data_IF_691953305339
#
_entry.id   IF_691953305339
#
_cell.length_a   1.000
_cell.length_b   1.000
_cell.length_c   1.000
_cell.angle_alpha   90.00
_cell.angle_beta   90.00
_cell.angle_gamma   90.00
#
_symmetry.space_group_name_H-M   'P 1'
#
loop_
_entity.id
_entity.type
_entity.pdbx_description
1 polymer ?
#
# COMPACT_ATOMS: atom_id res chain seq x y z
N UNK A 1 -11.57 0.03 -12.41
CA UNK A 1 -10.31 -0.40 -12.35
C UNK A 1 -9.50 0.46 -10.44
N UNK A 2 -8.82 0.18 -10.09
CA UNK A 2 -8.32 1.31 -9.29
C UNK A 2 -7.73 2.16 -9.34
N UNK A 3 -7.83 3.44 -8.72
CA UNK A 3 -6.90 4.49 -8.43
C UNK A 3 -6.32 4.74 -7.13
N UNK A 4 -4.84 5.00 -7.20
CA UNK A 4 -4.49 5.68 -5.76
C UNK A 4 -5.33 6.23 -5.17
N UNK A 5 -5.79 7.34 -5.32
CA UNK A 5 -6.79 7.84 -4.56
C UNK A 5 -7.78 7.58 -3.89
N UNK A 6 -8.19 5.56 -4.13
CA UNK A 6 -9.30 5.44 -3.42
C UNK A 6 -8.61 4.14 -2.59
N UNK A 7 -7.31 4.14 -2.59
CA UNK A 7 -7.00 3.43 -1.91
C UNK A 7 -5.43 3.56 -0.40
N UNK A 8 -4.74 4.78 -1.13
CA UNK A 8 -3.86 5.19 -0.50
C UNK A 8 -3.94 5.43 0.65
N UNK A 9 -4.72 5.50 1.36
CA UNK A 9 -4.75 6.01 3.08
C UNK A 9 -5.96 4.46 3.33
N UNK A 10 -6.12 3.53 3.41
CA UNK A 10 -6.81 2.88 3.75
C UNK A 10 -6.36 1.62 4.60
N UNK A 11 -5.05 1.90 3.82
CA UNK A 11 -4.08 0.91 5.44
C UNK A 11 -3.11 1.65 6.40
N UNK A 12 -3.49 1.38 7.95
CA UNK A 12 -2.78 1.93 8.42
C UNK A 12 -1.23 1.92 8.69
N UNK A 13 -0.70 0.78 8.21
CA UNK A 13 0.14 0.13 8.17
C UNK A 13 1.45 0.34 7.33
N UNK A 14 0.67 0.80 6.03
CA UNK A 14 1.29 1.62 5.04
C UNK A 14 0.93 2.74 4.04
N UNK A 15 2.05 3.56 4.39
CA UNK A 15 2.53 4.71 3.47
C UNK A 15 2.78 4.48 2.03
N UNK A 16 1.68 5.16 0.95
CA UNK A 16 2.27 4.84 -0.14
C UNK A 16 2.57 6.32 -1.09
N UNK A 17 3.16 6.31 -2.04
CA UNK A 17 3.55 7.65 -2.90
C UNK A 17 3.82 6.92 -4.35
N UNK A 18 3.21 7.79 -5.25
CA UNK A 18 3.62 7.33 -6.44
C UNK A 18 4.13 8.72 -7.23
N UNK A 19 5.13 7.96 -8.16
CA UNK A 19 5.85 9.16 -8.81
C UNK A 19 6.06 8.57 -10.38
N UNK A 20 5.51 8.97 -11.61
CA UNK A 20 5.90 8.66 -12.71
C UNK A 20 5.48 7.07 -12.82
N UNK A 21 4.86 6.25 -12.07
CA UNK A 21 4.26 5.24 -12.24
C UNK A 21 4.82 4.12 -11.35
N UNK A 22 5.96 4.96 -10.75
CA UNK A 22 6.68 4.16 -9.71
C UNK A 22 6.12 4.58 -8.16
N UNK A 23 5.43 3.48 -7.62
CA UNK A 23 4.64 3.40 -6.36
C UNK A 23 5.43 2.48 -5.27
N UNK A 24 6.17 3.76 -4.58
CA UNK A 24 6.91 2.86 -3.01
C UNK A 24 5.45 3.12 -2.32
N UNK A 25 5.81 1.46 -1.74
CA UNK A 25 5.25 1.82 -0.17
C UNK A 25 5.95 1.05 0.83
N UNK A 26 5.88 1.32 1.78
CA UNK A 26 6.57 1.73 2.91
C UNK A 26 5.57 1.56 4.11
N UNK A 27 6.07 0.26 4.62
CA UNK A 27 5.91 -1.00 5.72
C UNK A 27 6.24 -0.25 6.87
N UNK A 28 5.01 0.18 8.20
CA UNK A 28 5.62 0.49 9.29
C UNK A 28 4.81 0.60 10.83
N UNK A 29 4.77 1.22 11.37
CA UNK A 29 3.65 1.11 12.72
C UNK A 29 4.41 3.00 13.07
N UNK A 30 3.32 3.48 13.14
CA UNK A 30 3.20 4.89 13.30
C UNK A 30 4.86 5.24 13.42
N UNK A 31 4.84 5.38 12.00
CA UNK A 31 6.40 5.80 11.26
C UNK A 31 7.45 5.22 11.26
N UNK A 32 7.96 4.07 12.20
CA UNK A 32 8.77 3.35 12.59
C UNK A 32 8.90 1.89 12.36
N UNK A 33 9.35 1.01 12.55
CA UNK A 33 9.54 -0.47 11.95
C UNK A 33 8.44 -1.11 11.89
N UNK A 34 8.08 -1.56 10.62
CA UNK A 34 6.74 -2.66 10.98
C UNK A 34 6.48 -3.19 12.05
N UNK A 35 6.07 -3.36 13.19
CA UNK A 35 5.01 -4.41 14.24
C UNK A 35 4.52 -5.60 13.51
N UNK A 36 5.19 -6.65 13.30
CA UNK A 36 4.09 -7.46 12.83
C UNK A 36 3.26 -8.09 13.83
N UNK A 37 2.06 -8.44 12.96
CA UNK A 37 0.87 -9.05 13.88
C UNK A 37 -0.52 -9.52 13.10
N UNK A 38 -1.39 -9.35 13.78
CA UNK A 38 -2.73 -9.41 13.30
C UNK A 38 -3.40 -8.71 11.75
N UNK A 39 -3.22 -7.14 12.33
CA UNK A 39 -3.90 -5.88 11.39
C UNK A 39 -2.71 -5.83 10.28
N UNK A 40 -1.27 -5.52 10.09
CA UNK A 40 -0.60 -5.82 9.19
C UNK A 40 -0.81 -7.50 7.89
N UNK A 41 -1.04 -8.24 8.88
CA UNK A 41 -1.12 -9.75 8.01
C UNK A 41 -2.39 -9.91 6.89
N UNK A 42 -3.17 -9.00 7.77
CA UNK A 42 -4.92 -8.81 6.76
C UNK A 42 -5.07 -7.35 5.71
N UNK A 43 -3.98 -6.53 6.26
CA UNK A 43 -3.83 -5.31 5.42
C UNK A 43 -2.86 -5.56 3.94
N UNK A 44 -2.14 -6.67 4.12
CA UNK A 44 -1.34 -7.28 2.94
C UNK A 44 -1.98 -7.70 2.45
N UNK A 45 -2.68 -8.25 2.26
CA UNK A 45 -3.15 -9.21 1.31
C UNK A 45 -4.73 -8.54 0.62
N UNK A 46 -5.11 -7.40 1.23
CA UNK A 46 -5.97 -6.40 0.55
C UNK A 46 -5.30 -5.35 -0.47
N UNK A 47 -4.39 -5.02 0.04
CA UNK A 47 -3.63 -3.84 -0.60
C UNK A 47 -2.77 -4.20 -1.90
N UNK A 48 -2.48 -5.73 -1.87
CA UNK A 48 -1.82 -5.80 -2.91
C UNK A 48 -2.70 -6.59 -4.45
N UNK A 49 -3.99 -6.53 -3.73
CA UNK A 49 -5.52 -6.53 -5.03
C UNK A 49 -5.28 -5.08 -5.41
N UNK A 50 -5.86 -4.58 -4.65
CA UNK A 50 -5.71 -2.77 -4.86
C UNK A 50 -4.54 -2.32 -5.87
N UNK A 51 -3.31 -2.59 -5.31
CA UNK A 51 -1.96 -1.99 -5.89
C UNK A 51 -2.04 -3.29 -7.55
N UNK A 52 -2.34 -4.35 -7.30
CA UNK A 52 -2.35 -5.13 -8.36
C UNK A 52 -3.39 -5.03 -9.42
N UNK A 53 -4.51 -4.30 -9.13
CA UNK A 53 -5.76 -3.96 -9.93
C UNK A 53 -5.78 -2.34 -10.36
N UNK A 54 -4.27 -1.30 -9.90
CA UNK A 54 -4.68 -0.35 -10.37
C UNK A 54 -3.12 -0.05 -11.87
N UNK A 55 -3.97 -0.02 -12.94
CA UNK A 55 -2.72 -0.23 -14.23
C UNK A 55 -2.32 1.38 -14.24
N UNK A 56 -2.03 2.23 -13.28
CA UNK A 56 -1.02 2.96 -13.17
C UNK A 56 0.07 2.84 -12.65
N UNK A 57 -0.19 2.03 -11.77
CA UNK A 57 1.12 0.91 -11.09
C UNK A 57 2.21 0.43 -12.36
N UNK A 58 3.30 0.83 -12.67
CA UNK A 58 4.31 0.31 -13.62
C UNK A 58 5.15 -0.60 -12.79
N UNK A 59 5.65 -0.21 -11.66
CA UNK A 59 6.20 -0.84 -10.82
C UNK A 59 6.24 -0.48 -9.38
N UNK A 60 6.48 -1.31 -8.59
CA UNK A 60 6.42 -1.41 -6.82
C UNK A 60 7.98 -1.76 -6.41
#
# INVERSE_FOLDING_TARGET
MASLDTYADKYPSIRMERHNGILQMTFHTDGGPLQWGGSPHEEFSRVFVDVGSDRENRIV
#
